data_IF_973596442875
#
_entry.id   IF_973596442875
#
_cell.length_a   1.000
_cell.length_b   1.000
_cell.length_c   1.000
_cell.angle_alpha   90.00
_cell.angle_beta   90.00
_cell.angle_gamma   90.00
#
_symmetry.space_group_name_H-M   'P 1'
#
loop_
_entity.id
_entity.type
_entity.pdbx_description
1 polymer ?
#
# COMPACT_ATOMS: atom_id res chain seq x y z
N UNK A 1 -12.40 4.79 5.04
CA UNK A 1 -11.73 5.58 4.18
C UNK A 1 -10.99 5.21 2.30
N UNK A 2 -10.39 3.79 2.62
CA UNK A 2 -10.86 2.90 1.35
C UNK A 2 -11.57 2.70 0.75
N UNK A 3 -13.04 2.88 1.63
CA UNK A 3 -14.11 3.35 1.16
C UNK A 3 -14.27 4.58 0.16
N UNK A 4 -13.84 5.77 0.42
CA UNK A 4 -13.94 6.47 -0.60
C UNK A 4 -13.49 6.24 -1.65
N UNK A 5 -12.22 5.82 -2.13
CA UNK A 5 -11.31 5.54 -3.05
C UNK A 5 -11.82 4.08 -3.45
N UNK A 6 -12.50 3.48 -3.22
CA UNK A 6 -13.00 2.38 -3.75
C UNK A 6 -15.03 2.40 -4.26
N UNK A 7 -15.27 3.78 -3.66
CA UNK A 7 -16.62 4.10 -4.02
C UNK A 7 -16.40 4.68 -5.61
N UNK A 8 -15.71 5.54 -5.48
CA UNK A 8 -15.23 6.17 -6.80
C UNK A 8 -15.00 5.19 -8.08
N UNK A 9 -14.38 4.28 -7.45
CA UNK A 9 -14.60 2.96 -9.05
C UNK A 9 -15.34 2.49 -9.11
N UNK A 10 -17.04 3.08 -8.76
CA UNK A 10 -18.46 3.10 -9.04
C UNK A 10 -18.25 3.85 -10.66
N UNK A 11 -17.52 4.36 -11.18
CA UNK A 11 -17.85 4.96 -12.17
C UNK A 11 -17.39 4.80 -13.66
N UNK A 12 -15.97 3.63 -13.83
CA UNK A 12 -15.98 3.33 -15.10
C UNK A 12 -16.14 2.36 -16.07
N UNK A 13 -16.89 0.89 -15.53
CA UNK A 13 -17.24 -0.29 -16.04
C UNK A 13 -18.84 -0.80 -15.75
N UNK A 14 -19.64 -0.25 -16.11
CA UNK A 14 -20.41 -0.45 -16.31
C UNK A 14 -20.88 -1.24 -17.58
N UNK A 15 -20.70 -2.21 -17.26
CA UNK A 15 -21.21 -3.76 -18.08
C UNK A 15 -22.64 -3.88 -17.62
N UNK A 16 -24.02 -4.16 -17.72
CA UNK A 16 -25.17 -4.56 -17.53
C UNK A 16 -24.87 -5.94 -16.52
N UNK A 17 -24.18 -6.66 -16.67
CA UNK A 17 -24.15 -8.17 -16.23
C UNK A 17 -23.11 -8.25 -14.69
N UNK A 18 -21.96 -7.09 -14.65
CA UNK A 18 -21.20 -6.91 -13.72
C UNK A 18 -21.95 -6.17 -12.53
N UNK A 19 -22.79 -5.51 -12.16
CA UNK A 19 -23.55 -4.72 -11.00
C UNK A 19 -23.55 -5.60 -9.60
N UNK A 20 -23.99 -6.50 -9.87
CA UNK A 20 -23.96 -7.63 -8.64
C UNK A 20 -22.81 -8.11 -8.19
N UNK A 21 -21.49 -7.97 -9.10
CA UNK A 21 -20.25 -8.53 -8.45
C UNK A 21 -19.26 -7.08 -8.00
N UNK A 22 -19.64 -6.15 -8.53
CA UNK A 22 -19.52 -4.96 -7.51
C UNK A 22 -19.98 -4.73 -6.12
N UNK A 23 -21.20 -4.59 -6.21
CA UNK A 23 -21.98 -4.41 -5.15
C UNK A 23 -21.34 -5.95 -3.98
N UNK A 24 -21.22 -6.77 -4.40
CA UNK A 24 -20.42 -7.35 -3.12
C UNK A 24 -19.32 -7.26 -2.87
N UNK A 25 -18.32 -7.28 -3.77
CA UNK A 25 -17.30 -6.60 -3.61
C UNK A 25 -16.92 -5.38 -2.49
N UNK A 26 -17.45 -4.40 -2.88
CA UNK A 26 -18.03 -2.90 -2.10
C UNK A 26 -18.32 -3.33 -0.66
N UNK A 27 -19.30 -3.85 -0.46
CA UNK A 27 -19.75 -4.44 1.09
C UNK A 27 -18.84 -5.06 1.46
N UNK A 28 -18.21 -6.32 0.78
CA UNK A 28 -16.90 -6.76 1.59
C UNK A 28 -16.06 -5.99 2.01
N UNK A 29 -15.62 -4.38 1.27
CA UNK A 29 -14.70 -3.85 1.90
C UNK A 29 -15.09 -3.11 2.56
N UNK A 30 -16.63 -2.62 3.01
CA UNK A 30 -16.99 -1.95 3.61
C UNK A 30 -16.93 -2.72 5.19
N UNK A 31 -17.22 -4.06 5.13
CA UNK A 31 -17.26 -5.03 6.44
C UNK A 31 -15.58 -4.75 6.31
N UNK A 32 -14.60 -5.20 6.06
CA UNK A 32 -13.32 -5.74 6.09
C UNK A 32 -12.67 -4.06 6.91
N UNK A 33 -13.15 -2.99 6.33
CA UNK A 33 -12.81 -1.79 6.72
C UNK A 33 -13.18 -1.27 8.11
N UNK A 34 -14.41 -1.93 8.22
CA UNK A 34 -15.33 -1.39 9.76
C UNK A 34 -15.58 -1.82 10.82
N UNK A 35 -15.80 -3.75 10.59
CA UNK A 35 -15.81 -4.31 11.51
C UNK A 35 -14.19 -4.26 12.57
N UNK A 36 -13.37 -4.10 12.25
CA UNK A 36 -11.67 -3.92 12.72
C UNK A 36 -12.09 -2.59 14.26
N UNK A 37 -12.78 -1.49 13.98
CA UNK A 37 -12.93 -0.14 14.37
C UNK A 37 -14.46 -0.89 15.23
N UNK A 38 -15.03 -1.59 14.87
CA UNK A 38 -16.02 -1.92 16.28
C UNK A 38 -15.47 -2.59 16.96
N UNK A 39 -14.57 -3.79 16.69
CA UNK A 39 -14.27 -4.51 17.84
C UNK A 39 -12.60 -3.79 18.65
N UNK A 40 -12.29 -3.07 17.97
CA UNK A 40 -11.05 -2.13 18.94
C UNK A 40 -11.85 -1.61 20.15
N UNK A 41 -12.88 -0.70 19.28
CA UNK A 41 -14.12 -0.06 20.39
C UNK A 41 -14.32 -1.19 21.58
N UNK A 42 -14.87 -2.07 21.37
CA UNK A 42 -15.47 -2.92 22.26
C UNK A 42 -14.15 -3.82 23.19
N UNK A 43 -13.13 -3.97 22.66
CA UNK A 43 -11.87 -4.02 23.33
C UNK A 43 -11.36 -2.97 24.31
N UNK A 44 -11.81 -1.63 23.72
CA UNK A 44 -11.23 -0.82 24.54
C UNK A 44 -11.81 -0.49 25.72
N UNK A 45 -13.07 -0.89 26.01
CA UNK A 45 -14.10 -0.51 26.96
C UNK A 45 -13.90 -1.88 27.90
N UNK A 46 -13.42 -3.03 27.09
CA UNK A 46 -13.19 -4.13 27.61
C UNK A 46 -11.92 -4.02 28.87
N UNK A 47 -11.15 -3.74 27.93
CA UNK A 47 -9.49 -3.37 28.19
C UNK A 47 -9.42 -2.42 29.53
N UNK A 48 -10.06 -1.29 29.20
CA UNK A 48 -10.08 -0.31 30.32
C UNK A 48 -10.50 -0.68 31.55
N UNK A 49 -11.37 -1.50 31.48
CA UNK A 49 -11.96 -2.21 33.11
C UNK A 49 -11.47 -3.36 33.37
N UNK A 50 -10.25 -3.58 32.89
CA UNK A 50 -9.98 -4.80 33.69
C UNK A 50 -8.61 -3.99 34.98
N UNK A 51 -8.66 -4.91 35.82
CA UNK A 51 -7.57 -4.46 36.83
C UNK A 51 -5.88 -4.07 36.54
N UNK A 52 -5.39 -3.29 36.87
CA UNK A 52 -4.50 -3.36 36.14
C UNK A 52 -3.63 -2.48 34.80
N UNK A 53 -5.11 -2.50 33.94
CA UNK A 53 -4.92 -1.73 32.91
C UNK A 53 -4.05 -0.65 32.49
N UNK A 54 -4.56 0.33 33.82
CA UNK A 54 -3.87 1.65 34.03
C UNK A 54 -2.62 1.41 34.33
N UNK A 55 -1.37 0.65 34.90
CA UNK A 55 0.04 0.13 34.65
C UNK A 55 0.29 0.37 33.09
N UNK A 56 -0.52 -0.30 32.39
CA UNK A 56 0.01 -0.62 30.86
C UNK A 56 -0.01 0.87 29.97
N UNK A 57 -1.53 1.33 30.13
CA UNK A 57 -1.73 2.56 29.61
C UNK A 57 -0.29 3.45 30.35
N UNK A 58 -0.14 3.84 31.44
CA UNK A 58 0.87 4.23 32.09
C UNK A 58 2.21 3.99 30.91
N UNK A 59 2.42 3.01 31.02
CA UNK A 59 3.70 2.61 30.25
C UNK A 59 3.95 2.51 28.68
N UNK A 60 2.98 2.91 28.38
CA UNK A 60 2.25 2.86 26.57
C UNK A 60 2.88 4.61 26.27
N UNK A 61 2.81 5.40 27.11
CA UNK A 61 2.50 6.72 27.05
C UNK A 61 3.89 7.56 27.90
N UNK A 62 4.38 6.87 28.94
CA UNK A 62 5.21 7.16 29.44
C UNK A 62 6.28 8.18 28.68
N UNK A 63 6.67 9.38 28.58
CA UNK A 63 7.80 9.68 27.47
C UNK A 63 9.36 9.37 28.24
N UNK A 64 9.69 9.00 27.40
CA UNK A 64 11.53 8.78 27.46
C UNK A 64 12.06 9.89 26.96
N UNK A 65 12.13 10.80 27.06
CA UNK A 65 12.82 11.67 26.05
C UNK A 65 14.47 11.74 26.11
N UNK A 66 15.13 10.69 27.23
CA UNK A 66 16.28 10.29 26.58
C UNK A 66 16.44 9.18 25.68
N UNK A 67 15.91 9.18 24.95
CA UNK A 67 15.33 8.17 24.18
C UNK A 67 15.59 8.89 22.21
N UNK A 68 15.71 10.10 22.56
CA UNK A 68 15.37 10.78 20.95
C UNK A 68 16.81 11.20 20.69
N UNK A 69 17.68 10.84 21.92
CA UNK A 69 19.18 10.99 21.09
C UNK A 69 19.69 10.09 20.64
N UNK A 70 18.70 8.85 20.93
CA UNK A 70 19.15 7.46 20.24
C UNK A 70 18.82 7.23 18.26
N UNK A 71 19.56 7.20 17.20
CA UNK A 71 19.70 7.21 15.79
C UNK A 71 18.39 6.06 15.92
N UNK A 72 18.34 5.04 16.39
CA UNK A 72 17.87 3.81 16.57
C UNK A 72 16.36 4.14 16.19
N UNK A 73 15.65 4.94 17.46
CA UNK A 73 14.40 5.61 17.82
C UNK A 73 13.97 5.94 16.04
N UNK A 74 14.44 7.03 15.95
CA UNK A 74 14.29 7.73 14.42
C UNK A 74 14.24 6.65 12.94
N UNK A 75 14.83 5.67 12.96
CA UNK A 75 14.72 4.88 11.90
C UNK A 75 13.85 4.02 12.58
N UNK A 76 13.68 3.57 13.18
CA UNK A 76 12.59 2.74 13.38
C UNK A 76 11.03 3.49 13.35
N UNK A 77 10.74 4.99 13.64
CA UNK A 77 9.95 5.88 13.45
C UNK A 77 9.35 5.99 12.19
N UNK A 78 10.96 6.31 11.07
CA UNK A 78 10.36 6.46 9.78
C UNK A 78 10.12 5.03 8.74
N UNK A 79 10.43 3.84 9.84
CA UNK A 79 10.28 2.79 8.92
C UNK A 79 8.88 2.40 9.20
N UNK A 80 8.27 2.28 10.52
CA UNK A 80 7.14 2.14 10.83
C UNK A 80 5.98 3.27 9.74
N UNK A 81 6.31 4.28 9.65
CA UNK A 81 5.45 5.06 8.98
C UNK A 81 5.50 4.65 7.48
N UNK A 82 6.69 4.72 7.19
CA UNK A 82 7.33 3.78 5.75
C UNK A 82 6.20 2.76 5.61
N UNK A 83 5.72 1.59 6.21
CA UNK A 83 5.22 0.67 6.23
C UNK A 83 3.84 0.92 6.22
N UNK A 84 3.67 1.97 7.12
CA UNK A 84 2.15 1.50 7.94
C UNK A 84 1.39 2.62 6.61
N UNK A 85 1.52 3.22 6.01
CA UNK A 85 1.63 3.97 4.60
C UNK A 85 1.67 3.18 3.70
N UNK A 86 2.45 2.40 3.28
CA UNK A 86 2.66 1.30 2.03
C UNK A 86 2.89 1.67 1.09
N UNK A 87 3.62 3.01 0.86
CA UNK A 87 3.91 3.70 -0.49
C UNK A 87 5.15 2.98 -1.19
N UNK A 88 5.00 3.00 -2.32
CA UNK A 88 5.87 2.16 -3.54
C UNK A 88 5.86 0.45 -3.20
N UNK A 89 4.38 0.39 -2.91
CA UNK A 89 4.19 -1.49 -3.20
C UNK A 89 3.14 -1.11 -4.27
N UNK A 90 3.00 -0.55 -5.20
CA UNK A 90 1.91 0.06 -6.15
C UNK A 90 0.69 -0.30 -5.78
N UNK A 91 -0.05 -0.43 -5.14
CA UNK A 91 -1.41 -0.33 -4.97
C UNK A 91 -2.08 0.98 -3.96
N UNK A 92 -1.59 2.17 -3.60
CA UNK A 92 -1.67 3.10 -3.91
C UNK A 92 -2.31 3.96 -5.21
N UNK A 93 -0.56 3.46 -6.11
CA UNK A 93 -0.97 4.28 -7.87
C UNK A 93 -2.49 3.20 -8.15
N UNK A 94 -2.48 2.07 -8.32
CA UNK A 94 -3.44 1.50 -8.44
C UNK A 94 -4.59 1.72 -8.34
N UNK A 95 -4.97 1.48 -6.23
CA UNK A 95 -6.33 2.41 -6.46
C UNK A 95 -6.68 3.98 -6.78
N UNK A 96 -5.62 4.56 -6.97
CA UNK A 96 -5.50 5.99 -7.59
C UNK A 96 -5.87 6.09 -8.87
N UNK A 97 -5.42 4.79 -9.95
CA UNK A 97 -5.73 4.87 -11.15
C UNK A 97 -7.62 5.19 -11.68
N UNK A 98 -8.05 4.15 -10.83
CA UNK A 98 -9.70 4.16 -10.66
C UNK A 98 -9.91 5.75 -10.02
N UNK A 99 -9.82 6.48 -9.58
CA UNK A 99 -9.93 7.91 -9.37
C UNK A 99 -10.52 8.88 -10.48
N UNK A 100 -11.92 9.78 -10.35
CA UNK A 100 -11.91 10.85 -11.25
C UNK A 100 -10.87 11.45 -11.55
N UNK A 101 -10.44 11.91 -12.67
CA UNK A 101 -9.23 12.78 -12.96
C UNK A 101 -9.63 14.35 -11.98
N UNK A 102 -10.75 14.69 -11.47
CA UNK A 102 -10.68 15.96 -10.62
C UNK A 102 -10.87 15.78 -9.90
N UNK A 103 -10.78 14.44 -9.04
CA UNK A 103 -11.09 13.85 -7.76
C UNK A 103 -9.99 15.16 -7.05
N UNK A 104 -9.97 15.33 -5.66
CA UNK A 104 -9.26 16.01 -4.74
C UNK A 104 -8.59 14.97 -3.84
N UNK A 105 -7.40 14.43 -4.94
CA UNK A 105 -6.14 13.50 -4.36
C UNK A 105 -5.68 13.96 -3.07
N UNK A 106 -5.06 15.37 -3.07
CA UNK A 106 -4.44 15.79 -1.78
C UNK A 106 -5.07 15.66 -0.38
N UNK A 107 -6.69 15.92 -0.77
CA UNK A 107 -7.44 15.58 0.71
C UNK A 107 -7.72 14.27 1.18
N UNK A 108 -7.65 13.48 0.10
CA UNK A 108 -7.88 11.91 0.10
C UNK A 108 -6.28 11.80 0.71
N UNK A 109 -5.24 12.18 0.44
CA UNK A 109 -3.97 11.61 1.19
C UNK A 109 -4.10 12.08 2.43
N UNK A 110 -4.50 13.13 2.91
CA UNK A 110 -4.12 13.84 4.28
C UNK A 110 -5.31 12.86 5.06
N UNK A 111 -6.32 12.76 4.93
CA UNK A 111 -7.67 12.15 5.44
C UNK A 111 -6.72 10.53 5.47
N UNK A 112 -5.80 9.91 4.92
CA UNK A 112 -5.39 8.68 4.82
C UNK A 112 -4.08 8.75 5.92
N UNK A 113 -3.12 9.41 6.14
CA UNK A 113 -2.15 9.68 6.65
C UNK A 113 -2.50 9.99 7.78
N UNK A 114 -3.72 10.78 8.33
CA UNK A 114 -4.11 11.32 9.49
C UNK A 114 -4.98 10.35 10.15
N UNK A 115 -6.23 9.48 9.41
CA UNK A 115 -6.25 7.89 10.11
C UNK A 115 -5.87 7.07 10.46
N UNK A 116 -4.56 6.89 9.29
CA UNK A 116 -3.83 5.70 10.07
C UNK A 116 -2.72 6.18 11.16
N UNK A 117 -2.70 7.00 11.29
CA UNK A 117 -1.63 7.55 12.47
C UNK A 117 -3.04 8.03 13.88
N UNK A 118 -4.15 8.18 13.58
CA UNK A 118 -4.93 7.93 14.84
C UNK A 118 -5.57 6.52 15.16
N UNK A 119 -5.77 6.01 14.12
CA UNK A 119 -5.93 4.20 14.85
C UNK A 119 -5.02 3.37 15.43
N UNK A 120 -3.67 3.92 14.69
CA UNK A 120 -2.51 2.86 15.59
C UNK A 120 -2.52 3.42 16.58
N UNK A 121 -2.68 4.66 16.99
CA UNK A 121 -2.62 5.56 18.10
C UNK A 121 -3.48 4.39 19.33
N UNK A 122 -5.17 4.83 18.78
CA UNK A 122 -6.09 4.08 19.72
C UNK A 122 -5.63 2.53 19.66
N UNK A 123 -5.66 1.93 18.47
CA UNK A 123 -5.07 0.26 18.25
C UNK A 123 -3.80 -0.08 19.91
N UNK A 124 -2.68 1.26 19.85
CA UNK A 124 -1.99 1.20 20.79
C UNK A 124 -2.76 0.85 22.37
N UNK A 125 -3.69 1.98 22.91
CA UNK A 125 -4.32 2.57 23.82
C UNK A 125 -4.78 0.67 24.46
N UNK A 126 -5.66 0.28 23.29
CA UNK A 126 -6.58 -1.37 23.40
C UNK A 126 -5.36 -1.92 23.86
N UNK A 127 -4.46 -1.86 23.06
CA UNK A 127 -3.39 -3.17 23.30
C UNK A 127 -2.46 -3.34 24.66
N UNK A 128 -2.24 -1.88 24.91
CA UNK A 128 -1.72 -1.59 26.58
C UNK A 128 -2.28 -1.82 27.56
N UNK A 129 -3.65 -1.66 27.28
CA UNK A 129 -4.52 -1.68 28.27
C UNK A 129 -4.95 -3.43 29.15
N UNK A 130 -4.85 -4.12 27.83
CA UNK A 130 -5.12 -5.41 27.82
C UNK A 130 -3.38 -5.92 28.51
N UNK A 131 -2.45 -5.74 27.85
CA UNK A 131 -1.43 -5.79 28.60
C UNK A 131 -1.05 -5.40 29.35
N UNK A 132 -1.16 -4.59 29.91
CA UNK A 132 -1.32 -4.19 31.57
C UNK A 132 -2.18 -4.91 32.16
N UNK A 133 -3.51 -5.52 32.05
CA UNK A 133 -4.28 -6.38 32.51
C UNK A 133 -3.20 -8.08 33.11
N UNK A 134 -2.30 -8.23 31.74
CA UNK A 134 -1.89 -9.32 31.82
C UNK A 134 -0.67 -9.45 33.30
N UNK A 135 0.40 -8.27 32.54
CA UNK A 135 1.09 -7.83 33.90
C UNK A 135 0.84 -7.67 35.42
N UNK A 136 -0.88 -7.57 35.43
CA UNK A 136 -1.05 -6.93 36.88
C UNK A 136 -1.36 -8.66 37.55
N UNK A 137 -2.20 -10.14 36.34
CA UNK A 137 -2.38 -11.07 36.56
C UNK A 137 -1.19 -11.94 36.53
N UNK A 138 -0.32 -11.68 36.27
CA UNK A 138 1.01 -12.53 36.31
C UNK A 138 2.36 -11.81 36.83
N UNK A 139 1.88 -10.96 38.05
CA UNK A 139 2.84 -10.05 38.34
C UNK A 139 4.04 -9.64 38.31
N UNK A 140 3.81 -9.35 36.71
CA UNK A 140 5.37 -9.02 35.86
C UNK A 140 5.02 -7.50 35.91
N UNK A 141 6.27 -6.74 35.56
CA UNK A 141 6.70 -5.93 35.02
C UNK A 141 5.67 -5.70 33.56
N UNK A 142 5.66 -4.75 32.81
CA UNK A 142 4.88 -4.86 31.64
C UNK A 142 5.87 -5.08 30.34
N UNK A 143 6.88 -4.73 30.51
CA UNK A 143 8.05 -4.54 29.90
C UNK A 143 8.28 -6.35 29.39
N UNK A 144 8.31 -7.08 30.47
CA UNK A 144 8.47 -8.75 30.50
C UNK A 144 7.70 -9.42 29.45
N UNK A 145 6.09 -8.61 29.05
CA UNK A 145 5.07 -9.27 28.81
C UNK A 145 4.68 -8.91 27.70
N UNK A 146 5.06 -7.54 26.93
CA UNK A 146 5.27 -7.23 25.79
C UNK A 146 6.30 -7.57 24.89
N UNK A 147 5.26 -8.53 24.02
CA UNK A 147 6.19 -9.10 22.71
C UNK A 147 6.11 -8.53 21.45
N UNK A 148 6.28 -8.56 20.22
CA UNK A 148 5.79 -7.52 19.17
C UNK A 148 5.83 -8.82 18.18
N UNK A 149 5.18 -7.89 16.31
CA UNK A 149 4.79 -9.11 15.47
C UNK A 149 3.87 -10.32 16.18
N UNK A 150 4.11 -11.63 15.80
CA UNK A 150 3.30 -12.26 15.50
C UNK A 150 2.94 -13.04 17.06
N UNK A 151 4.41 -12.50 18.20
CA UNK A 151 4.51 -13.10 18.77
C UNK A 151 3.08 -12.38 20.43
N UNK A 152 3.22 -10.76 19.85
CA UNK A 152 2.00 -10.41 20.52
C UNK A 152 0.79 -10.58 20.22
N UNK A 153 0.15 -11.03 18.69
CA UNK A 153 -1.00 -11.77 18.77
C UNK A 153 -1.59 -12.70 18.19
N UNK A 154 -0.71 -13.81 18.31
CA UNK A 154 -0.77 -15.33 18.28
C UNK A 154 -0.19 -15.61 19.92
N UNK A 155 0.15 -15.23 20.57
CA UNK A 155 0.95 -16.20 21.96
C UNK A 155 0.08 -14.91 23.46
N UNK A 156 0.77 -14.02 23.51
CA UNK A 156 0.07 -12.82 24.40
C UNK A 156 -1.34 -13.09 24.87
N UNK A 157 -1.84 -12.38 23.00
CA UNK A 157 -3.40 -11.87 23.13
C UNK A 157 -4.61 -13.04 23.64
N UNK A 158 -4.26 -14.06 22.95
CA UNK A 158 -5.02 -15.15 23.49
C UNK A 158 -4.50 -15.89 24.72
N UNK A 159 -3.65 -15.63 25.25
CA UNK A 159 -3.26 -16.00 26.81
C UNK A 159 -4.14 -14.76 27.99
N UNK A 160 -4.52 -13.86 27.33
CA UNK A 160 -5.14 -12.76 28.07
C UNK A 160 -7.14 -13.29 27.71
N UNK A 161 -6.96 -14.01 26.48
CA UNK A 161 -8.47 -14.27 26.25
C UNK A 161 -8.87 -15.30 27.17
N UNK A 162 -8.49 -16.04 27.59
CA UNK A 162 -8.41 -17.36 28.58
C UNK A 162 -8.64 -16.80 29.81
N UNK A 163 -8.29 -16.10 30.19
CA UNK A 163 -8.29 -15.63 31.49
C UNK A 163 -9.61 -14.19 31.67
N UNK A 164 -10.28 -14.30 30.13
CA UNK A 164 -11.48 -13.14 30.65
C UNK A 164 -12.97 -14.38 30.70
N UNK A 165 -13.73 -13.29 31.39
CA UNK A 165 -15.47 -14.14 31.47
C UNK A 165 -16.01 -13.81 30.03
N UNK A 166 -16.17 -15.37 29.66
CA UNK A 166 -16.80 -15.50 28.43
C UNK A 166 -15.36 -15.22 27.65
N UNK A 167 -14.81 -16.34 27.28
CA UNK A 167 -13.38 -16.01 26.52
C UNK A 167 -13.64 -16.54 25.38
N UNK A 168 -14.49 -17.32 24.55
CA UNK A 168 -15.15 -17.81 23.57
C UNK A 168 -15.27 -16.36 23.09
N UNK A 169 -16.17 -15.49 23.21
CA UNK A 169 -16.76 -14.18 22.43
C UNK A 169 -15.19 -13.76 22.12
N UNK A 170 -14.94 -13.13 22.94
CA UNK A 170 -13.40 -12.40 22.63
C UNK A 170 -12.26 -12.99 21.70
N UNK A 171 -11.89 -14.43 21.73
CA UNK A 171 -11.50 -14.89 20.99
C UNK A 171 -12.24 -14.50 19.53
N UNK A 172 -13.47 -14.80 19.44
CA UNK A 172 -14.03 -14.76 18.30
C UNK A 172 -14.11 -13.49 17.37
N UNK A 173 -13.88 -12.42 17.91
CA UNK A 173 -14.29 -11.26 18.10
C UNK A 173 -12.90 -10.60 17.29
N UNK A 174 -11.75 -11.18 18.41
CA UNK A 174 -10.33 -10.79 18.05
C UNK A 174 -9.37 -11.58 16.19
N UNK A 175 -9.88 -13.02 16.61
CA UNK A 175 -9.72 -13.51 15.25
C UNK A 175 -10.53 -12.90 13.97
N UNK A 176 -11.69 -12.65 14.07
CA UNK A 176 -12.69 -12.31 12.98
C UNK A 176 -11.79 -10.73 12.40
N UNK A 177 -11.16 -10.94 13.59
CA UNK A 177 -10.90 -8.78 13.29
C UNK A 177 -9.60 -8.63 12.67
N UNK A 178 -8.51 -10.07 13.40
CA UNK A 178 -6.91 -9.93 12.70
C UNK A 178 -7.54 -10.84 11.22
N UNK A 179 -8.67 -11.40 10.78
CA UNK A 179 -8.78 -11.86 8.98
C UNK A 179 -9.42 -10.80 8.76
N UNK A 180 -10.09 -9.96 8.89
CA UNK A 180 -10.78 -8.73 8.14
C UNK A 180 -9.91 -7.68 8.01
N UNK A 181 -8.50 -7.47 9.30
CA UNK A 181 -7.30 -6.79 8.81
C UNK A 181 -6.46 -7.55 8.12
N UNK A 182 -6.78 -8.33 7.89
CA UNK A 182 -5.16 -9.21 7.23
C UNK A 182 -6.10 -8.81 5.47
N UNK A 183 -7.27 -9.16 4.96
CA UNK A 183 -8.14 -9.49 3.90
C UNK A 183 -7.97 -8.41 3.24
N UNK A 184 -8.65 -6.96 4.27
CA UNK A 184 -8.45 -5.70 3.89
C UNK A 184 -7.20 -5.09 2.84
N UNK A 185 -6.57 -5.41 3.38
CA UNK A 185 -5.00 -5.39 2.55
C UNK A 185 -4.27 -6.37 1.46
N UNK A 186 -4.97 -7.99 1.56
CA UNK A 186 -4.46 -8.41 0.66
C UNK A 186 -5.32 -8.54 -0.67
N UNK A 187 -6.68 -7.96 -0.71
CA UNK A 187 -7.65 -7.34 -1.37
C UNK A 187 -6.80 -6.16 -2.73
N UNK A 188 -6.15 -5.26 -1.62
CA UNK A 188 -5.56 -4.10 -2.22
C UNK A 188 -4.19 -4.85 -3.22
N UNK A 189 -3.37 -5.50 -2.76
CA UNK A 189 -2.26 -6.38 -3.04
C UNK A 189 -2.69 -7.24 -4.41
N UNK A 190 -3.39 -7.36 -4.57
CA UNK A 190 -4.36 -8.77 -5.39
C UNK A 190 -4.75 -8.11 -6.40
N UNK A 191 -5.50 -6.42 -6.46
CA UNK A 191 -5.72 -5.65 -7.12
C UNK A 191 -4.80 -5.02 -7.75
N UNK A 192 -3.43 -4.77 -7.00
CA UNK A 192 -2.56 -4.37 -7.90
C UNK A 192 -1.89 -5.07 -8.69
N UNK A 193 -1.90 -6.11 -8.57
CA UNK A 193 -0.86 -7.33 -9.56
C UNK A 193 -1.90 -7.43 -10.78
N UNK A 194 -3.46 -7.60 -10.25
CA UNK A 194 -4.04 -7.84 -11.68
C UNK A 194 -4.51 -6.77 -12.50
N UNK A 195 -4.67 -5.66 -11.88
CA UNK A 195 -4.02 -4.54 -13.07
C UNK A 195 -2.99 -3.80 -13.27
N UNK A 196 -1.77 -4.36 -12.97
CA UNK A 196 -0.64 -4.47 -13.91
C UNK A 196 -0.65 -5.22 -14.62
N UNK A 197 -1.32 -6.74 -14.86
CA UNK A 197 -1.27 -7.59 -15.85
C UNK A 197 -2.18 -6.96 -16.93
N UNK A 198 -3.37 -6.62 -16.44
CA UNK A 198 -4.51 -5.91 -17.65
C UNK A 198 -4.46 -5.03 -18.49
N UNK A 199 -3.35 -3.80 -17.80
CA UNK A 199 -2.77 -2.87 -18.36
C UNK A 199 -1.77 -2.93 -19.31
N UNK A 200 -1.08 -3.80 -18.66
CA UNK A 200 -0.16 -4.31 -19.82
C UNK A 200 0.10 -4.77 -20.67
N UNK A 201 -1.54 -5.80 -21.11
CA UNK A 201 -2.25 -6.95 -21.80
C UNK A 201 -3.55 -6.54 -21.83
N UNK A 202 -3.47 -5.79 -22.25
CA UNK A 202 -5.00 -4.96 -22.70
C UNK A 202 -6.22 -5.87 -23.37
N UNK A 203 -5.83 -7.48 -23.93
CA UNK A 203 -6.50 -8.14 -24.29
C UNK A 203 -6.85 -9.21 -23.40
N UNK A 204 -6.19 -9.08 -21.92
CA UNK A 204 -6.72 -10.08 -20.96
C UNK A 204 -7.61 -9.09 -19.85
N UNK A 205 -7.96 -8.32 -20.45
CA UNK A 205 -9.28 -7.20 -19.89
C UNK A 205 -10.82 -8.16 -19.97
N UNK A 206 -10.74 -8.68 -21.25
CA UNK A 206 -11.97 -9.67 -21.41
C UNK A 206 -12.24 -10.73 -20.85
N UNK A 207 -10.69 -11.07 -20.54
CA UNK A 207 -10.81 -12.77 -19.70
C UNK A 207 -10.16 -11.86 -17.92
N UNK A 208 -10.97 -11.03 -17.80
CA UNK A 208 -10.50 -10.49 -15.86
C UNK A 208 -10.93 -12.15 -15.30
N UNK A 209 -11.46 -12.67 -15.12
CA UNK A 209 -11.56 -14.28 -14.40
C UNK A 209 -10.24 -14.87 -14.46
N UNK A 210 -10.28 -15.39 -15.28
CA UNK A 210 -8.99 -16.13 -15.93
C UNK A 210 -7.50 -15.57 -15.51
N UNK A 211 -7.57 -14.51 -15.11
CA UNK A 211 -6.25 -13.87 -14.71
C UNK A 211 -6.08 -13.49 -13.42
N UNK A 212 -8.15 -13.56 -12.55
CA UNK A 212 -7.88 -13.52 -11.25
C UNK A 212 -7.11 -14.85 -10.45
N UNK A 213 -8.05 -16.20 -11.43
CA UNK A 213 -7.67 -17.38 -10.86
C UNK A 213 -6.38 -17.77 -10.97
N UNK A 214 -5.68 -17.02 -12.28
CA UNK A 214 -4.20 -17.97 -12.28
C UNK A 214 -3.41 -17.14 -11.14
N UNK A 215 -3.62 -15.70 -10.93
CA UNK A 215 -2.60 -15.65 -9.86
C UNK A 215 -3.06 -15.99 -8.31
N UNK A 216 -4.15 -16.03 -8.28
CA UNK A 216 -4.66 -17.12 -7.12
C UNK A 216 -4.61 -17.91 -6.84
N UNK A 217 -4.41 -18.97 -7.78
CA UNK A 217 -3.25 -20.09 -7.71
C UNK A 217 -1.62 -20.23 -7.24
N UNK A 218 -1.54 -19.12 -8.55
CA UNK A 218 0.13 -18.89 -7.78
C UNK A 218 0.36 -18.86 -6.83
N UNK A 219 -0.48 -17.61 -6.20
CA UNK A 219 -0.56 -16.91 -4.75
C UNK A 219 -0.54 -18.07 -3.52
N UNK A 220 -1.50 -19.16 -4.01
CA UNK A 220 -1.94 -20.22 -3.16
C UNK A 220 -1.05 -21.55 -3.17
N UNK A 221 -0.37 -21.47 -4.11
CA UNK A 221 0.76 -22.54 -4.53
C UNK A 221 2.12 -22.07 -3.98
N UNK A 222 2.63 -20.83 -4.01
CA UNK A 222 3.82 -19.87 -3.40
C UNK A 222 3.59 -20.17 -1.57
N UNK A 223 2.59 -19.84 -1.31
CA UNK A 223 1.76 -19.28 -0.08
C UNK A 223 1.90 -20.84 0.62
N UNK A 224 1.79 -22.49 -0.10
CA UNK A 224 1.97 -23.33 0.56
C UNK A 224 3.25 -24.12 1.09
N UNK A 225 4.20 -23.10 0.85
CA UNK A 225 5.86 -23.11 1.86
C UNK A 225 5.66 -22.65 2.87
N UNK A 226 5.03 -21.82 3.29
CA UNK A 226 4.62 -20.84 4.56
C UNK A 226 3.72 -21.67 5.45
N UNK A 227 2.73 -22.51 4.93
CA UNK A 227 2.12 -23.38 5.65
C UNK A 227 2.67 -24.68 6.40
N UNK A 228 3.80 -25.20 5.59
CA UNK A 228 4.35 -26.47 6.11
C UNK A 228 4.52 -25.97 7.56
N UNK A 229 5.46 -27.03 8.53
CA UNK A 229 5.62 -27.38 9.70
C UNK A 229 7.27 -26.32 9.91
N UNK A 230 8.12 -25.71 9.17
CA UNK A 230 8.85 -24.90 9.25
C UNK A 230 8.53 -23.80 8.70
N UNK A 231 7.37 -23.25 8.22
CA UNK A 231 6.48 -22.25 7.50
C UNK A 231 7.31 -20.79 8.16
N UNK A 232 7.56 -20.84 9.18
CA UNK A 232 7.60 -19.58 10.08
C UNK A 232 8.98 -19.18 9.75
N UNK A 233 9.94 -19.69 9.67
CA UNK A 233 11.37 -19.62 9.16
C UNK A 233 11.33 -19.13 7.94
N UNK A 234 10.17 -19.65 6.87
CA UNK A 234 10.48 -19.34 5.71
C UNK A 234 9.79 -17.80 5.79
N UNK A 235 8.36 -17.32 6.47
CA UNK A 235 7.45 -16.23 6.52
C UNK A 235 8.87 -14.77 6.92
N UNK A 236 9.48 -14.94 7.98
CA UNK A 236 10.48 -14.59 8.73
C UNK A 236 11.59 -13.95 7.60
N UNK A 237 11.78 -15.17 6.78
CA UNK A 237 13.26 -14.65 5.54
C UNK A 237 12.32 -13.75 4.90
N UNK A 238 11.18 -13.68 3.83
CA UNK A 238 10.03 -13.08 3.33
C UNK A 238 10.00 -12.18 3.84
N UNK A 239 9.85 -11.57 5.07
CA UNK A 239 9.12 -10.64 5.51
C UNK A 239 10.51 -9.24 5.76
N UNK A 240 11.40 -10.01 6.30
CA UNK A 240 12.48 -9.37 6.71
C UNK A 240 13.38 -9.23 5.02
N UNK A 241 13.55 -10.19 4.03
CA UNK A 241 14.19 -9.45 2.89
C UNK A 241 13.50 -8.90 1.50
N UNK A 242 12.46 -9.54 1.67
CA UNK A 242 11.24 -9.27 0.26
C UNK A 242 10.81 -7.85 0.67
N UNK A 243 10.28 -7.99 1.96
CA UNK A 243 8.61 -7.12 2.09
C UNK A 243 9.85 -5.14 2.77
N UNK A 244 10.93 -5.66 3.48
CA UNK A 244 11.38 -4.29 3.48
C UNK A 244 12.58 -4.40 2.78
N UNK A 245 13.78 -5.19 2.84
CA UNK A 245 14.55 -4.57 1.78
C UNK A 245 14.38 -4.00 0.34
N UNK A 246 13.54 -4.65 -0.35
CA UNK A 246 13.22 -4.11 -1.94
C UNK A 246 12.52 -3.34 -1.78
N UNK A 247 11.51 -3.09 -0.79
CA UNK A 247 10.28 -1.79 -1.39
C UNK A 247 10.97 -0.61 -0.88
N UNK A 248 12.06 -0.55 0.23
CA UNK A 248 13.42 0.83 0.73
C UNK A 248 13.76 1.12 -0.64
N UNK A 249 14.63 0.21 -1.16
CA UNK A 249 15.34 0.29 -2.79
C UNK A 249 14.37 0.77 -3.54
N UNK A 250 13.32 0.29 -3.52
CA UNK A 250 12.02 0.54 -4.92
C UNK A 250 11.90 2.03 -5.00
N UNK A 251 11.08 2.21 -3.39
CA UNK A 251 11.10 3.83 -2.56
C UNK A 251 12.00 5.03 -3.27
N UNK A 252 12.79 4.47 -2.62
CA UNK A 252 14.10 5.56 -2.81
C UNK A 252 14.61 5.65 -4.73
N UNK A 253 14.39 4.76 -5.33
CA UNK A 253 14.69 4.83 -6.93
C UNK A 253 13.31 5.61 -7.46
N UNK A 254 11.91 5.38 -6.83
CA UNK A 254 10.78 5.99 -7.51
C UNK A 254 11.10 7.60 -6.94
N UNK A 255 11.16 7.91 -6.19
CA UNK A 255 11.36 8.80 -5.29
C UNK A 255 12.53 9.88 -5.81
N UNK A 256 13.40 9.33 -6.36
CA UNK A 256 14.76 9.80 -7.24
C UNK A 256 14.04 10.18 -9.08
N UNK A 257 13.01 9.41 -9.17
CA UNK A 257 12.98 9.66 -10.19
C UNK A 257 11.66 10.22 -10.75
N UNK A 258 10.57 10.61 -9.67
CA UNK A 258 9.72 11.55 -9.64
C UNK A 258 9.94 12.91 -9.45
N UNK A 259 11.25 13.16 -8.28
CA UNK A 259 12.01 14.12 -7.74
C UNK A 259 12.84 14.94 -8.70
N UNK A 260 13.54 14.27 -9.19
CA UNK A 260 14.65 14.62 -10.17
C UNK A 260 14.44 14.34 -11.94
N UNK A 261 14.08 13.25 -12.21
CA UNK A 261 14.17 12.61 -13.65
C UNK A 261 13.19 13.43 -13.92
N UNK A 262 11.65 12.96 -13.83
CA UNK A 262 10.37 13.31 -14.21
C UNK A 262 10.91 14.89 -13.92
N UNK A 263 10.70 14.82 -12.89
CA UNK A 263 10.78 16.45 -12.61
C UNK A 263 9.89 17.15 -11.65
N UNK A 264 10.45 17.28 -10.23
CA UNK A 264 8.81 17.80 -9.28
C UNK A 264 8.63 18.64 -9.42
N UNK A 265 8.72 19.61 -10.52
CA UNK A 265 7.80 20.73 -10.99
C UNK A 265 6.70 20.22 -11.69
N UNK A 266 7.14 19.69 -12.70
CA UNK A 266 6.25 19.12 -13.71
C UNK A 266 5.11 18.45 -12.99
N UNK A 267 5.42 17.24 -11.95
CA UNK A 267 4.68 16.81 -11.34
C UNK A 267 3.44 17.49 -10.11
N UNK A 268 3.81 18.94 -9.91
CA UNK A 268 3.10 19.58 -9.35
C UNK A 268 2.46 20.20 -9.75
N UNK A 269 2.72 20.92 -11.41
CA UNK A 269 2.09 21.26 -12.58
C UNK A 269 0.53 20.00 -13.03
N UNK A 270 1.02 18.45 -13.04
CA UNK A 270 0.17 17.65 -13.56
C UNK A 270 -0.88 18.07 -11.70
N UNK A 271 -0.48 17.84 -10.80
CA UNK A 271 -1.30 17.78 -9.97
C UNK A 271 -2.55 19.23 -9.65
N UNK A 272 -1.75 20.41 -10.43
CA UNK A 272 -2.76 21.61 -10.83
C UNK A 272 -3.74 21.14 -11.88
N UNK A 273 -3.12 20.44 -13.03
CA UNK A 273 -4.19 20.26 -13.73
C UNK A 273 -5.52 19.22 -13.26
N UNK A 274 -5.46 18.70 -12.13
CA UNK A 274 -6.16 18.02 -11.40
C UNK A 274 -7.27 18.32 -10.31
N UNK A 275 -6.51 18.76 -9.62
CA UNK A 275 -7.11 19.62 -8.17
C UNK A 275 -7.21 21.24 -8.50
N UNK A 276 -6.86 21.95 -10.02
CA UNK A 276 -6.89 23.12 -9.87
C UNK A 276 -5.82 24.14 -9.31
N UNK A 277 -5.52 25.21 -9.59
CA UNK A 277 -4.14 25.97 -9.46
C UNK A 277 -4.20 26.19 -7.64
N UNK A 278 -2.80 25.84 -7.60
CA UNK A 278 -2.64 26.56 -5.67
C UNK A 278 -1.69 27.41 -5.93
N UNK A 279 -0.98 27.62 -4.62
CA UNK A 279 -0.70 28.85 -3.76
C UNK A 279 0.79 28.76 -3.87
N UNK A 280 1.68 29.42 -4.10
CA UNK A 280 3.45 29.15 -4.26
C UNK A 280 4.23 28.47 -3.60
N UNK A 281 3.51 28.62 -2.20
CA UNK A 281 3.69 28.01 -0.51
C UNK A 281 3.08 26.32 -1.17
N UNK A 282 2.23 26.27 -1.72
CA UNK A 282 1.96 24.74 -1.81
C UNK A 282 3.17 24.07 -3.22
N UNK A 283 3.39 25.00 -3.63
CA UNK A 283 4.54 24.39 -4.83
C UNK A 283 6.07 24.07 -3.66
N UNK A 284 6.42 25.49 -2.94
CA UNK A 284 7.48 25.23 -2.43
C UNK A 284 7.45 24.10 -1.37
N UNK A 285 6.35 23.96 -0.48
CA UNK A 285 6.40 22.49 0.28
C UNK A 285 6.34 21.40 -0.57
N UNK A 286 5.97 20.88 -1.34
CA UNK A 286 5.58 19.95 -2.52
C UNK A 286 7.04 19.46 -2.78
N UNK A 287 7.86 20.51 -3.38
CA UNK A 287 8.98 20.94 -4.12
C UNK A 287 10.28 20.40 -3.22
N UNK A 288 10.22 21.01 -1.97
CA UNK A 288 11.01 20.52 -1.07
C UNK A 288 10.89 19.27 -0.54
N UNK A 289 10.04 18.65 -0.41
CA UNK A 289 9.75 17.27 0.27
C UNK A 289 9.75 16.18 -0.80
N UNK A 290 9.59 16.14 -2.23
CA UNK A 290 9.52 15.53 -3.07
C UNK A 290 11.19 15.24 -3.75
N UNK A 291 11.98 16.86 -3.89
CA UNK A 291 13.01 16.72 -4.56
C UNK A 291 14.10 16.65 -2.99
N UNK A 292 13.88 16.32 -1.94
CA UNK A 292 14.92 16.29 -1.23
C UNK A 292 14.95 16.01 -0.06
N UNK A 293 13.57 16.01 0.66
CA UNK A 293 13.46 15.79 2.16
C UNK A 293 13.35 13.90 1.95
N UNK A 294 12.54 13.50 1.48
CA UNK A 294 11.47 11.87 1.22
C UNK A 294 12.85 11.41 0.57
N UNK A 295 13.74 11.65 -0.54
CA UNK A 295 14.76 11.18 -0.77
C UNK A 295 15.59 10.90 0.35
N UNK A 296 15.91 11.96 0.69
CA UNK A 296 17.03 11.98 2.10
C UNK A 296 16.68 11.02 3.24
N UNK A 297 15.58 11.33 3.19
CA UNK A 297 14.74 10.32 4.65
C UNK A 297 14.53 8.59 4.21
N UNK A 298 14.96 8.41 2.76
CA UNK A 298 14.59 7.22 2.37
C UNK A 298 15.96 6.62 2.44
N UNK A 299 17.24 7.11 1.57
CA UNK A 299 18.38 7.00 2.06
C UNK A 299 19.51 7.05 3.28
N UNK A 300 18.70 7.57 4.39
CA UNK A 300 19.08 7.88 5.80
C UNK A 300 18.56 6.12 6.28
N UNK A 301 17.37 6.07 6.25
CA UNK A 301 16.68 4.62 6.81
C UNK A 301 17.47 3.41 5.72
N UNK A 302 17.57 3.64 4.85
CA UNK A 302 18.16 2.43 3.74
C UNK A 302 19.71 2.24 4.32
N UNK A 303 20.31 3.49 4.84
CA UNK A 303 21.56 3.33 5.01
C UNK A 303 21.92 2.76 6.89
N UNK A 304 21.02 3.24 8.01
CA UNK A 304 20.94 2.96 8.74
C UNK A 304 20.69 1.41 9.09
N UNK A 305 19.74 0.68 8.08
CA UNK A 305 19.53 -0.38 8.27
C UNK A 305 20.52 -1.11 7.84
N UNK A 306 21.11 -1.21 6.50
CA UNK A 306 22.80 -1.53 6.19
C UNK A 306 23.91 -1.57 7.34
N UNK A 307 23.53 -0.34 7.93
CA UNK A 307 24.74 -0.27 9.61
C UNK A 307 24.23 -1.41 9.99
N UNK A 308 22.69 -1.36 10.76
CA UNK A 308 22.44 -2.09 11.27
C UNK A 308 22.08 -3.64 11.49
N UNK A 309 22.53 -3.85 9.64
CA UNK A 309 22.08 -4.86 9.32
C UNK A 309 23.02 -6.47 10.43
N UNK A 310 22.21 -6.96 10.77
CA UNK A 310 22.77 -8.70 11.48
C UNK A 310 22.19 -10.02 10.57
N UNK A 311 22.58 -10.80 10.29
CA UNK A 311 22.36 -12.02 9.98
C UNK A 311 20.81 -12.43 10.93
N UNK A 312 19.94 -12.66 9.80
CA UNK A 312 18.50 -12.92 10.22
C UNK A 312 18.35 -14.14 11.77
N UNK A 313 17.70 -14.19 12.55
CA UNK A 313 17.72 -14.96 13.88
C UNK A 313 15.71 -14.81 14.16
N UNK A 314 15.00 -16.07 14.39
CA UNK A 314 14.47 -16.44 15.07
C UNK A 314 14.43 -17.15 16.24
N UNK A 315 13.73 -16.72 17.38
CA UNK A 315 13.78 -17.19 18.65
C UNK A 315 15.59 -17.58 19.08
N UNK A 316 16.16 -18.99 18.92
CA UNK A 316 17.37 -19.29 19.50
C UNK A 316 18.01 -19.58 17.86
N UNK A 317 16.96 -19.85 16.65
CA UNK A 317 17.69 -20.01 15.57
C UNK A 317 18.39 -18.92 14.82
N UNK A 318 19.71 -19.08 14.39
CA UNK A 318 20.25 -17.96 13.94
C UNK A 318 20.27 -19.03 11.95
N UNK A 319 19.91 -18.18 11.43
CA UNK A 319 19.73 -18.41 9.59
C UNK A 319 21.20 -18.52 9.09
N UNK A 320 21.26 -19.74 8.57
CA UNK A 320 22.81 -20.27 8.39
C UNK A 320 23.04 -19.13 6.60
N UNK A 321 24.47 -18.65 6.58
CA UNK A 321 24.72 -17.96 5.67
C UNK A 321 24.48 -18.10 4.07
N UNK A 322 23.80 -19.61 3.81
CA UNK A 322 23.42 -19.45 2.50
C UNK A 322 21.75 -19.24 2.09
N UNK A 323 21.23 -19.22 3.55
CA UNK A 323 19.61 -18.78 3.78
C UNK A 323 19.02 -17.40 3.72
N UNK A 324 20.51 -16.46 4.22
CA UNK A 324 20.84 -15.24 4.31
C UNK A 324 21.10 -14.71 2.88
N UNK A 325 21.83 -15.48 2.15
CA UNK A 325 22.37 -15.42 0.94
C UNK A 325 21.29 -15.68 -0.06
N UNK A 326 19.94 -16.24 0.09
CA UNK A 326 18.49 -16.42 -0.96
C UNK A 326 18.02 -15.30 -0.31
N UNK A 327 17.87 -14.94 0.67
CA UNK A 327 17.28 -13.95 1.25
C UNK A 327 17.43 -12.00 0.47
N UNK A 328 18.85 -12.48 0.42
CA UNK A 328 19.70 -11.37 -0.73
C UNK A 328 19.25 -11.03 -1.85
N UNK A 329 19.18 -12.35 -2.48
CA UNK A 329 18.75 -12.58 -4.06
C UNK A 329 17.51 -12.86 -4.05
N UNK A 330 17.13 -13.06 -3.94
CA UNK A 330 14.91 -12.49 -3.59
C UNK A 330 15.34 -11.17 -3.46
N UNK A 331 15.44 -10.18 -2.95
CA UNK A 331 15.73 -9.16 -2.19
C UNK A 331 16.02 -7.96 -3.70
N UNK A 332 16.60 -8.44 -3.91
CA UNK A 332 17.62 -7.96 -5.36
C UNK A 332 16.72 -7.78 -6.64
N UNK A 333 15.44 -8.95 -6.78
CA UNK A 333 15.08 -9.95 -8.10
C UNK A 333 14.55 -8.26 -8.51
N UNK A 334 13.28 -7.32 -8.24
CA UNK A 334 13.11 -6.10 -8.59
C UNK A 334 13.85 -5.26 -9.31
N UNK A 335 14.94 -5.07 -8.72
CA UNK A 335 16.00 -4.33 -9.41
C UNK A 335 16.46 -4.62 -10.54
N UNK A 336 17.00 -6.34 -10.79
CA UNK A 336 17.41 -6.30 -11.70
C UNK A 336 16.60 -6.73 -12.92
N UNK A 337 14.63 -6.76 -12.64
CA UNK A 337 14.15 -6.61 -13.30
C UNK A 337 14.25 -5.63 -14.14
N UNK A 338 14.32 -3.92 -13.33
CA UNK A 338 13.63 -2.97 -13.70
C UNK A 338 15.27 -2.36 -14.68
N UNK A 339 16.53 -2.81 -14.06
CA UNK A 339 17.95 -2.13 -14.25
C UNK A 339 17.66 -3.51 -16.06
N UNK A 340 17.67 -4.99 -16.43
CA UNK A 340 16.98 -5.76 -17.58
C UNK A 340 16.10 -4.92 -18.55
N UNK A 341 15.28 -4.71 -18.10
CA UNK A 341 14.43 -3.23 -18.78
C UNK A 341 14.55 -2.18 -19.64
N UNK A 342 15.88 -1.89 -18.54
CA UNK A 342 15.95 -0.54 -18.94
C UNK A 342 16.88 -0.44 -20.13
N UNK A 343 17.86 -1.30 -19.80
CA UNK A 343 19.04 -1.80 -20.86
C UNK A 343 18.49 -2.49 -21.74
N UNK A 344 17.35 -3.33 -21.88
CA UNK A 344 16.49 -3.60 -23.03
C UNK A 344 16.17 -2.31 -23.97
N UNK A 345 15.61 -1.27 -23.22
CA UNK A 345 14.63 0.10 -24.08
C UNK A 345 16.24 0.60 -24.54
N UNK A 346 17.41 0.80 -23.98
CA UNK A 346 18.52 1.52 -24.40
C UNK A 346 18.85 0.42 -25.83
N UNK A 347 18.79 -0.86 -25.84
CA UNK A 347 19.84 -1.60 -27.30
C UNK A 347 18.52 -1.08 -28.05
N UNK A 348 17.29 -1.74 -28.02
CA UNK A 348 16.12 -1.05 -28.69
C UNK A 348 15.86 0.61 -29.17
N UNK A 349 16.43 1.51 -28.56
CA UNK A 349 16.57 2.81 -28.97
C UNK A 349 16.64 2.95 -30.22
N UNK A 350 16.38 4.08 -30.68
CA UNK A 350 16.67 4.89 -32.55
C UNK A 350 17.97 4.46 -32.42
N UNK A 351 18.41 3.50 -33.78
CA UNK A 351 19.79 3.13 -33.63
C UNK A 351 20.91 4.21 -34.22
N UNK A 352 20.45 5.47 -34.83
CA UNK A 352 20.71 6.71 -35.29
C UNK A 352 21.07 7.16 -33.97
N UNK A 353 21.07 7.48 -32.84
CA UNK A 353 21.43 8.10 -31.78
C UNK A 353 22.73 7.11 -31.00
N UNK A 354 23.73 7.90 -30.39
CA UNK A 354 24.50 7.93 -29.57
C UNK A 354 24.13 7.20 -28.00
N UNK A 355 24.69 6.50 -27.27
CA UNK A 355 24.19 5.89 -26.14
C UNK A 355 23.66 6.57 -25.10
N UNK A 356 24.46 8.09 -25.20
CA UNK A 356 23.62 9.01 -24.37
C UNK A 356 22.50 9.65 -24.60
N UNK A 357 22.37 9.95 -26.40
CA UNK A 357 21.66 10.23 -26.70
C UNK A 357 20.35 9.92 -26.58
N UNK A 358 20.49 8.18 -26.46
CA UNK A 358 18.64 7.11 -25.97
C UNK A 358 18.60 7.45 -24.48
N UNK A 359 19.64 7.66 -23.97
CA UNK A 359 19.34 7.71 -22.41
C UNK A 359 18.58 8.98 -22.50
N UNK A 360 18.83 10.06 -23.03
CA UNK A 360 17.89 11.24 -23.14
C UNK A 360 16.91 11.14 -23.48
N UNK A 361 17.12 10.50 -24.51
CA UNK A 361 15.73 10.41 -25.27
C UNK A 361 14.69 9.88 -24.49
N UNK A 362 14.75 8.63 -23.51
CA UNK A 362 14.17 7.60 -22.67
C UNK A 362 13.48 8.51 -21.48
N UNK A 363 14.69 9.32 -21.05
CA UNK A 363 14.19 10.05 -20.03
C UNK A 363 13.16 10.85 -20.19
N UNK A 364 12.48 11.18 -21.49
CA UNK A 364 11.46 12.36 -21.45
C UNK A 364 10.10 11.62 -21.89
N UNK A 365 9.17 11.94 -20.63
CA UNK A 365 7.75 11.45 -20.98
C UNK A 365 7.85 10.89 -22.56
N UNK A 366 6.09 10.75 -22.52
CA UNK A 366 5.93 10.08 -23.92
C UNK A 366 5.24 11.09 -24.49
N UNK A 367 5.23 11.15 -25.81
CA UNK A 367 4.56 12.31 -26.70
C UNK A 367 3.16 12.17 -26.49
N UNK A 368 2.58 11.14 -26.30
CA UNK A 368 0.98 11.08 -26.06
C UNK A 368 0.70 10.96 -24.43
N UNK A 369 1.68 11.61 -23.30
CA UNK A 369 1.27 11.75 -22.06
C UNK A 369 0.63 12.87 -22.12
N UNK A 370 -0.67 12.66 -21.45
CA UNK A 370 -1.46 13.84 -21.04
C UNK A 370 -3.06 13.55 -20.53
N UNK A 371 -3.93 14.28 -20.10
CA UNK A 371 -5.12 13.46 -19.62
C UNK A 371 -5.95 12.90 -20.55
N UNK A 372 -6.80 11.34 -20.30
CA UNK A 372 -6.81 10.72 -21.21
C UNK A 372 -7.94 11.25 -21.75
N UNK A 373 -8.59 12.38 -21.40
CA UNK A 373 -9.51 13.65 -21.72
C UNK A 373 -9.36 14.56 -22.73
N UNK A 374 -8.65 14.57 -23.60
CA UNK A 374 -8.55 15.54 -24.26
C UNK A 374 -9.30 16.66 -24.22
N UNK A 375 -9.48 17.65 -23.38
CA UNK A 375 -10.07 18.59 -22.95
C UNK A 375 -10.43 19.16 -24.64
N UNK A 376 -11.54 19.84 -25.17
CA UNK A 376 -11.70 19.66 -26.15
C UNK A 376 -10.92 21.02 -26.75
N UNK A 377 -10.18 21.14 -27.44
CA UNK A 377 -9.45 22.79 -27.88
C UNK A 377 -11.02 23.19 -28.79
N UNK A 378 -11.31 24.26 -28.09
CA UNK A 378 -11.94 25.06 -28.86
C UNK A 378 -11.50 25.87 -29.54
N UNK A 379 -11.36 25.63 -31.01
CA UNK A 379 -11.11 26.79 -31.68
C UNK A 379 -11.90 27.76 -32.19
N UNK A 380 -11.75 29.10 -32.02
CA UNK A 380 -12.45 30.13 -32.09
C UNK A 380 -13.96 29.51 -33.12
N UNK A 381 -13.57 28.97 -34.30
CA UNK A 381 -14.47 28.50 -35.14
C UNK A 381 -15.80 27.54 -35.08
N UNK A 382 -15.33 27.30 -33.99
CA UNK A 382 -16.66 25.84 -33.81
C UNK A 382 -17.50 26.58 -32.59
N UNK A 383 -17.48 28.02 -32.29
CA UNK A 383 -18.75 28.59 -31.90
C UNK A 383 -20.41 28.75 -32.42
N UNK A 384 -20.40 28.59 -33.73
CA UNK A 384 -21.27 28.44 -34.80
C UNK A 384 -22.23 26.95 -34.75
N UNK A 385 -21.61 26.05 -34.30
CA UNK A 385 -22.39 24.50 -34.22
C UNK A 385 -22.46 24.10 -32.51
N UNK A 386 -23.33 24.14 -31.89
CA UNK A 386 -23.66 24.10 -30.90
C UNK A 386 -24.48 22.58 -30.98
N UNK A 387 -23.83 21.65 -31.26
CA UNK A 387 -24.51 20.14 -31.18
C UNK A 387 -24.59 19.64 -29.79
N UNK A 388 -25.54 19.27 -29.38
CA UNK A 388 -25.96 19.28 -27.91
C UNK A 388 -25.71 17.58 -27.96
N UNK A 389 -25.72 16.78 -28.67
CA UNK A 389 -25.51 15.51 -28.85
C UNK A 389 -24.42 14.54 -28.73
N UNK A 390 -23.14 15.46 -28.90
CA UNK A 390 -22.12 15.01 -29.14
C UNK A 390 -21.54 13.94 -27.54
N UNK A 391 -22.22 12.97 -27.88
CA UNK A 391 -21.53 11.46 -26.88
C UNK A 391 -20.18 11.15 -27.12
N UNK A 392 -19.46 11.51 -25.87
CA UNK A 392 -17.88 11.79 -26.06
C UNK A 392 -17.60 9.91 -26.16
N UNK A 393 -16.94 9.52 -27.34
CA UNK A 393 -16.32 8.25 -27.09
C UNK A 393 -15.14 8.44 -27.22
N UNK A 394 -14.47 7.38 -26.05
CA UNK A 394 -13.20 7.02 -26.00
C UNK A 394 -11.99 6.62 -26.99
N UNK A 395 -11.49 7.24 -27.82
CA UNK A 395 -10.85 6.18 -29.01
C UNK A 395 -10.26 4.65 -28.31
N UNK A 396 -9.63 5.00 -26.90
CA UNK A 396 -8.87 3.73 -26.47
C UNK A 396 -10.08 2.53 -25.54
N UNK A 397 -11.25 3.37 -25.59
CA UNK A 397 -12.64 2.38 -25.54
C UNK A 397 -12.98 2.29 -26.54
N UNK A 398 -12.71 1.11 -27.58
CA UNK A 398 -13.92 0.42 -28.46
C UNK A 398 -14.73 0.30 -28.05
N UNK A 399 -15.88 1.23 -28.44
CA UNK A 399 -17.46 0.72 -28.13
C UNK A 399 -17.55 -0.42 -28.70
N UNK A 400 -18.24 -1.32 -27.62
CA UNK A 400 -18.99 -3.02 -28.06
C UNK A 400 -20.13 -2.97 -29.10
N UNK A 401 -19.97 -1.73 -30.12
CA UNK A 401 -21.36 -2.08 -31.03
C UNK A 401 -20.33 -3.05 -31.75
N UNK A 402 -20.70 -3.90 -32.37
CA UNK A 402 -20.67 -5.04 -33.61
C UNK A 402 -21.40 -6.28 -33.11
N UNK A 403 -22.83 -5.89 -32.32
CA UNK A 403 -23.24 -7.39 -32.80
C UNK A 403 -24.43 -7.42 -33.82
N UNK A 404 -24.03 -8.58 -34.49
CA UNK A 404 -24.72 -8.59 -35.96
C UNK A 404 -26.12 -8.82 -36.29
N UNK A 405 -26.84 -8.53 -35.42
CA UNK A 405 -28.08 -8.91 -35.20
C UNK A 405 -29.24 -7.33 -35.14
N UNK A 406 -29.53 -6.93 -36.21
CA UNK A 406 -30.64 -6.05 -36.45
C UNK A 406 -31.75 -5.80 -35.61
N UNK A 407 -32.08 -4.83 -35.81
CA UNK A 407 -33.49 -4.28 -35.41
C UNK A 407 -34.21 -5.23 -35.84
N UNK A 408 -35.90 -6.08 -35.24
CA UNK A 408 -36.82 -5.04 -35.43
C UNK A 408 -37.96 -5.60 -33.97
N UNK A 409 -38.46 -4.19 -34.11
CA UNK A 409 -39.70 -4.07 -33.05
C UNK A 409 -39.98 -4.76 -31.40
#
# INVERSE_FOLDING_TARGET
MLLRLLSTCRVQNCDVNTDGCYSVLLAVVYFTALFPYVVLFILFFRGVTLPGASKGIIYYLKPRFDKLGDAKVWSDAAAQIFFALSPAWGGLITLSSYNKFHNNCFKDSLIVGIGNILTSLFAGFVIFAIVGYLANELNMDVDKVVDQGAGLAFIVYPDVVTRLPISPLWSILFFIMMITLGMGSEFALLETVMTAIQDTYPQLRAKKTWVVLTVCIIGFLGGLSVTCRGGMFILQLMDSYVSSWSVFMMAALESVIVGWVYGGERFIQDIEMMIGQKNVHFHNFFKLFWKFLSPFTLMFVLFFNLIQYRPLEFGDYVYPMWANGIGWVLSMIPITFIVTIAINKIIHAPKDKTIWERIKFLLKPSPQWGPAHKLPVFTLTDVKEIDVDKTISNPNYSSPNTSPFGSKI
#
